data_IF_241993547532
#
_entry.id   IF_241993547532
#
_cell.length_a   1.000
_cell.length_b   1.000
_cell.length_c   1.000
_cell.angle_alpha   90.00
_cell.angle_beta   90.00
_cell.angle_gamma   90.00
#
_symmetry.space_group_name_H-M   'P 1'
#
loop_
_entity.id
_entity.type
_entity.pdbx_description
1 polymer ?
#
# COMPACT_ATOMS: atom_id res chain seq x y z
N UNK A 1 -17.02 14.22 -6.53
CA UNK A 1 -16.12 15.43 -5.53
C UNK A 1 -14.89 14.37 -5.06
N UNK A 2 -14.21 15.40 -5.73
CA UNK A 2 -13.09 15.32 -6.22
C UNK A 2 -11.67 16.17 -4.87
N UNK A 3 -11.57 15.62 -3.41
CA UNK A 3 -10.78 16.58 -2.46
C UNK A 3 -9.29 16.58 -3.46
N UNK A 4 -8.64 17.58 -2.26
CA UNK A 4 -7.46 17.86 -2.53
C UNK A 4 -6.36 16.35 -2.16
N UNK A 5 -6.87 15.48 -1.86
CA UNK A 5 -6.28 14.34 -1.61
C UNK A 5 -6.63 13.31 -2.70
N UNK A 6 -7.19 13.20 -3.54
CA UNK A 6 -7.89 12.60 -4.60
C UNK A 6 -6.58 13.21 -5.73
N UNK A 7 -6.55 14.29 -5.85
CA UNK A 7 -5.39 15.13 -7.04
C UNK A 7 -4.23 14.20 -6.31
N UNK A 8 -4.10 14.50 -5.45
CA UNK A 8 -2.80 13.85 -4.81
C UNK A 8 -2.32 12.20 -4.88
N UNK A 9 -3.28 11.45 -4.79
CA UNK A 9 -3.45 9.89 -5.45
C UNK A 9 -2.63 9.73 -6.81
N UNK A 10 -4.08 10.27 -7.70
CA UNK A 10 -4.07 10.22 -9.14
C UNK A 10 -3.06 11.00 -9.91
N UNK A 11 -2.24 11.83 -9.41
CA UNK A 11 -1.37 12.63 -9.78
C UNK A 11 0.12 12.18 -9.51
N UNK A 12 0.09 12.29 -8.42
CA UNK A 12 1.80 12.08 -8.12
C UNK A 12 1.66 10.15 -7.23
N UNK A 13 0.93 9.62 -6.85
CA UNK A 13 1.05 8.15 -6.05
C UNK A 13 1.03 7.41 -7.06
N UNK A 14 0.03 7.29 -8.41
CA UNK A 14 -0.38 6.33 -9.39
C UNK A 14 0.57 6.15 -10.34
N UNK A 15 1.46 7.13 -10.70
CA UNK A 15 1.94 7.19 -11.90
C UNK A 15 3.54 6.97 -11.00
N UNK A 16 3.73 6.98 -10.25
CA UNK A 16 5.07 6.17 -9.36
C UNK A 16 4.95 4.75 -8.83
N UNK A 17 3.90 4.26 -8.26
CA UNK A 17 3.54 3.04 -8.07
C UNK A 17 3.25 2.37 -9.79
N UNK A 18 2.73 3.20 -10.79
CA UNK A 18 2.74 2.09 -12.32
C UNK A 18 4.38 1.80 -13.01
N UNK A 19 5.25 2.99 -12.10
CA UNK A 19 6.66 2.46 -12.64
C UNK A 19 7.04 1.78 -11.84
N UNK A 20 7.15 1.52 -10.58
CA UNK A 20 8.13 0.62 -9.65
C UNK A 20 7.46 -0.54 -8.86
N UNK A 21 6.10 -0.75 -9.80
CA UNK A 21 5.75 -2.24 -9.41
C UNK A 21 6.46 -3.64 -10.39
N UNK A 22 6.37 -3.37 -11.70
CA UNK A 22 6.94 -4.13 -12.69
C UNK A 22 8.49 -4.13 -12.31
N UNK A 23 9.42 -3.70 -11.47
CA UNK A 23 10.36 -3.75 -11.43
C UNK A 23 10.61 -4.05 -10.04
N UNK A 24 9.85 -3.71 -8.80
CA UNK A 24 9.95 -3.61 -7.38
C UNK A 24 9.43 -5.06 -6.67
N UNK A 25 8.36 -5.65 -7.50
CA UNK A 25 7.37 -6.49 -6.63
C UNK A 25 7.19 -7.66 -7.93
N UNK A 26 7.35 -8.86 -7.49
CA UNK A 26 7.52 -10.07 -7.98
C UNK A 26 5.89 -10.45 -8.24
N UNK A 27 5.49 -10.64 -9.58
CA UNK A 27 4.22 -11.16 -9.88
C UNK A 27 4.29 -12.72 -9.85
N UNK A 28 3.78 -12.91 -8.82
CA UNK A 28 3.28 -14.30 -8.20
C UNK A 28 2.19 -15.14 -8.86
N UNK A 29 2.74 -16.25 -10.19
CA UNK A 29 1.66 -16.84 -10.26
C UNK A 29 1.43 -16.03 -12.12
N UNK A 30 -0.20 -15.82 -11.94
CA UNK A 30 -0.95 -15.55 -12.88
C UNK A 30 -1.22 -13.77 -13.03
N UNK A 31 -0.47 -13.07 -11.58
CA UNK A 31 -1.25 -12.16 -11.32
C UNK A 31 -0.04 -11.22 -12.90
N UNK A 32 -1.45 -10.10 -12.93
CA UNK A 32 -0.39 -9.07 -14.19
C UNK A 32 -0.16 -7.63 -13.48
N UNK A 33 0.64 -6.65 -13.53
CA UNK A 33 1.17 -5.44 -13.55
C UNK A 33 -0.18 -4.85 -13.05
N UNK A 34 -1.27 -4.64 -14.45
CA UNK A 34 -2.16 -4.33 -14.22
C UNK A 34 -3.19 -4.48 -12.42
N UNK A 35 -3.65 -5.66 -12.17
CA UNK A 35 -4.10 -6.13 -11.54
C UNK A 35 -3.08 -5.51 -10.05
N UNK A 36 -1.96 -5.58 -9.93
CA UNK A 36 -1.19 -5.04 -8.99
C UNK A 36 -1.02 -3.88 -8.87
N UNK A 37 -1.29 -3.13 -10.05
CA UNK A 37 -1.81 -1.89 -10.24
C UNK A 37 -2.98 -1.28 -9.30
N UNK A 38 -4.00 -2.06 -9.91
CA UNK A 38 -5.33 -1.70 -8.90
C UNK A 38 -5.30 -1.86 -7.43
N UNK A 39 -4.63 -2.98 -7.30
CA UNK A 39 -4.37 -3.10 -5.40
C UNK A 39 -3.92 -2.53 -4.66
N UNK A 40 -2.49 -1.77 -5.50
CA UNK A 40 -1.58 -0.79 -4.65
C UNK A 40 -2.44 0.77 -4.36
N UNK A 41 -3.06 0.77 -6.05
CA UNK A 41 -3.66 1.98 -5.85
C UNK A 41 -5.03 1.98 -5.05
N UNK A 42 -5.67 0.84 -4.54
CA UNK A 42 -6.73 1.10 -3.35
C UNK A 42 -5.67 1.02 -1.69
N UNK A 43 -4.50 -0.12 -1.74
CA UNK A 43 -4.33 0.39 -0.60
C UNK A 43 -3.24 1.91 -0.43
N UNK A 44 -2.82 2.54 -0.84
CA UNK A 44 -2.08 3.67 -1.31
C UNK A 44 -3.49 4.63 -0.51
N UNK A 45 -4.65 4.58 -1.19
CA UNK A 45 -6.05 5.54 -0.90
C UNK A 45 -6.42 5.56 -0.07
N UNK A 46 -6.16 4.08 1.23
CA UNK A 46 -6.84 3.29 2.28
C UNK A 46 -5.69 4.63 3.45
N UNK A 47 -3.77 4.27 3.36
CA UNK A 47 -3.47 4.18 3.85
C UNK A 47 -3.06 6.36 3.62
N UNK A 48 -3.38 7.13 2.75
CA UNK A 48 -3.44 8.43 2.86
C UNK A 48 -4.36 8.75 3.72
N UNK A 49 -6.11 8.59 3.22
CA UNK A 49 -6.97 8.66 4.02
C UNK A 49 -6.87 8.47 6.01
N UNK A 50 -6.04 7.11 6.51
CA UNK A 50 -5.67 7.00 7.98
C UNK A 50 -4.58 7.65 8.35
N UNK A 51 -3.64 8.50 7.45
CA UNK A 51 -2.73 8.97 7.76
C UNK A 51 -3.33 10.92 7.84
N UNK A 52 -4.16 11.29 7.12
CA UNK A 52 -4.91 12.26 7.23
C UNK A 52 -6.33 12.31 8.73
N UNK A 53 -6.73 11.39 8.30
CA UNK A 53 -7.52 10.50 9.77
C UNK A 53 -6.85 10.97 11.33
N UNK A 54 -5.59 10.77 11.63
CA UNK A 54 -4.19 10.51 12.38
C UNK A 54 -3.79 11.73 12.00
N UNK A 55 -4.28 12.70 11.50
CA UNK A 55 -3.14 14.10 11.37
C UNK A 55 -1.85 14.39 11.16
N UNK A 56 -1.31 12.73 10.18
CA UNK A 56 0.25 12.83 10.23
C UNK A 56 0.20 13.71 8.62
N UNK A 57 1.28 14.62 8.46
CA UNK A 57 2.23 15.03 7.48
C UNK A 57 2.76 13.92 6.77
N UNK A 58 2.28 13.18 6.02
CA UNK A 58 2.76 12.35 4.95
C UNK A 58 3.20 13.19 3.49
N UNK A 59 3.98 12.47 2.67
CA UNK A 59 4.45 12.60 1.37
C UNK A 59 3.89 11.74 0.58
N UNK A 60 3.56 12.27 -1.11
CA UNK A 60 3.17 11.06 -1.70
C UNK A 60 4.24 10.16 -1.94
N UNK A 61 5.33 10.20 -2.02
CA UNK A 61 6.69 9.39 -1.77
C UNK A 61 6.61 8.26 -0.92
N UNK A 62 6.84 8.69 0.44
CA UNK A 62 6.77 7.95 1.61
C UNK A 62 5.12 6.83 1.37
N UNK A 63 4.27 7.53 1.21
CA UNK A 63 2.74 6.36 1.10
C UNK A 63 3.21 5.61 -0.02
N UNK A 64 3.50 5.54 -1.68
CA UNK A 64 4.18 4.71 -2.55
C UNK A 64 5.24 3.87 -2.19
N UNK A 65 6.20 4.29 -1.20
CA UNK A 65 7.14 3.03 -0.52
C UNK A 65 6.38 2.19 0.20
N UNK A 66 5.64 2.55 1.02
CA UNK A 66 4.98 1.91 1.98
C UNK A 66 4.07 0.41 1.33
N UNK A 67 3.28 1.61 0.61
CA UNK A 67 2.61 0.70 -0.68
C UNK A 67 3.20 -0.10 -0.88
N UNK A 68 4.33 -0.48 -1.31
CA UNK A 68 5.25 -1.38 -2.62
C UNK A 68 5.55 -2.30 -1.28
N UNK A 69 6.11 -1.85 0.13
CA UNK A 69 6.65 -2.30 1.07
C UNK A 69 5.10 -3.61 1.33
N UNK A 70 4.22 -3.13 1.19
CA UNK A 70 3.35 -3.74 1.86
C UNK A 70 3.00 -4.86 0.70
N UNK A 71 2.98 -4.64 -0.62
CA UNK A 71 2.65 -5.59 -1.78
C UNK A 71 4.03 -6.27 -1.36
N UNK A 72 5.20 -6.48 -1.32
CA UNK A 72 6.28 -7.49 -1.19
C UNK A 72 5.89 -7.91 0.22
N UNK A 73 5.35 -7.88 1.46
CA UNK A 73 5.18 -8.29 2.58
C UNK A 73 4.21 -9.49 2.54
N UNK A 74 3.51 -9.52 2.15
CA UNK A 74 2.29 -10.28 1.45
C UNK A 74 0.66 -9.23 1.01
N UNK A 75 0.24 -9.40 0.04
CA UNK A 75 -0.99 -8.74 -0.64
C UNK A 75 -2.19 -10.10 -0.63
N UNK A 76 -2.01 -11.44 0.26
CA UNK A 76 -2.65 -12.31 -0.11
C UNK A 76 -2.21 -13.01 1.48
N UNK A 77 -3.15 -12.76 2.45
CA UNK A 77 -2.96 -13.38 4.14
C UNK A 77 -3.63 -15.04 3.76
N UNK A 78 -2.50 -15.99 3.75
CA UNK A 78 -2.85 -17.22 3.82
C UNK A 78 -3.21 -17.41 5.27
N UNK A 79 -4.18 -17.58 5.49
CA UNK A 79 -4.85 -18.00 7.05
C UNK A 79 -4.20 -19.36 6.88
N UNK A 80 -3.14 -19.53 8.46
CA UNK A 80 -2.66 -21.04 8.63
C UNK A 80 -1.67 -21.02 9.58
N UNK A 81 -2.46 -20.96 10.52
CA UNK A 81 -1.55 -21.28 12.09
C UNK A 81 -1.70 -20.94 13.07
N UNK A 82 -2.51 -20.58 14.07
CA UNK A 82 -2.65 -20.19 15.48
C UNK A 82 -1.66 -21.63 15.71
N UNK A 83 -0.15 -20.91 16.31
CA UNK A 83 0.69 -21.77 17.30
C UNK A 83 1.86 -20.71 17.92
N UNK A 84 1.00 -20.17 18.59
CA UNK A 84 1.99 -19.38 20.18
C UNK A 84 2.68 -17.99 19.32
N UNK A 85 2.10 -16.89 19.97
CA UNK A 85 2.35 -15.95 19.96
C UNK A 85 1.77 -14.96 19.39
N UNK A 86 0.60 -14.08 19.70
CA UNK A 86 0.34 -12.79 19.00
C UNK A 86 -0.79 -12.84 18.05
N UNK A 87 -1.85 -13.15 17.63
CA UNK A 87 -2.76 -11.98 16.88
C UNK A 87 -2.70 -10.77 17.28
N UNK A 88 -1.42 -10.43 16.28
CA UNK A 88 -0.77 -8.96 16.00
C UNK A 88 -1.31 -8.33 15.15
N UNK A 89 -2.57 -8.11 14.92
CA UNK A 89 -3.15 -6.37 14.05
C UNK A 89 -2.75 -5.15 15.08
N UNK A 90 -1.60 -5.01 15.04
CA UNK A 90 -0.97 -3.73 15.43
C UNK A 90 0.26 -3.04 14.83
N UNK A 91 0.36 -2.21 14.40
CA UNK A 91 1.27 -1.31 15.06
C UNK A 91 2.67 -0.81 14.25
N UNK A 92 3.30 -1.88 13.47
CA UNK A 92 4.41 -1.93 12.78
C UNK A 92 5.02 -0.84 11.75
N UNK A 93 4.29 -0.57 11.06
CA UNK A 93 3.67 0.79 10.29
C UNK A 93 3.45 2.47 10.14
N UNK A 94 3.14 2.43 11.87
CA UNK A 94 3.09 3.10 12.57
C UNK A 94 4.25 4.21 13.03
N UNK A 95 5.19 2.85 13.16
CA UNK A 95 6.71 3.85 14.24
C UNK A 95 8.08 3.54 12.85
N UNK A 96 8.28 4.20 12.01
CA UNK A 96 9.86 4.22 11.76
C UNK A 96 9.66 5.75 10.91
#
# INVERSE_FOLDING_TARGET
MSSHADTVLVDEIVPRLRHLIPHQVPCLGAEDAEELLQDATLMAARLLQRCREQGKTVTPGNIAYYTLLHLRSGRRSHSASQNGGAAGCSRRCCRA
#
